data_IF_850926247584
#
_entry.id   IF_850926247584
#
_cell.length_a   1.000
_cell.length_b   1.000
_cell.length_c   1.000
_cell.angle_alpha   90.00
_cell.angle_beta   90.00
_cell.angle_gamma   90.00
#
_symmetry.space_group_name_H-M   'P 1'
#
loop_
_entity.id
_entity.type
_entity.pdbx_description
1 polymer ?
#
# COMPACT_ATOMS: atom_id res chain seq x y z
N UNK A 1 -14.43 4.16 19.43
CA UNK A 1 -13.84 3.26 18.53
C UNK A 1 -12.78 2.29 19.19
N UNK A 2 -13.11 1.29 19.12
CA UNK A 2 -11.61 0.65 19.79
C UNK A 2 -10.37 0.42 18.62
N UNK A 3 -9.86 1.11 19.49
CA UNK A 3 -8.32 1.10 18.01
C UNK A 3 -8.15 -0.77 18.05
N UNK A 4 -7.93 -1.31 17.67
CA UNK A 4 -7.25 -2.84 17.38
C UNK A 4 -5.87 -2.47 16.37
N UNK A 5 -5.51 -1.70 17.38
CA UNK A 5 -3.48 -2.16 16.85
C UNK A 5 -3.04 -3.46 16.85
N UNK A 6 -3.78 -4.04 16.16
CA UNK A 6 -3.10 -5.81 16.01
C UNK A 6 -1.61 -5.72 15.39
N UNK A 7 -0.85 -5.33 16.00
CA UNK A 7 0.67 -5.55 15.23
C UNK A 7 0.54 -6.99 14.97
N UNK A 8 1.01 -7.03 13.56
CA UNK A 8 1.15 -8.51 12.96
C UNK A 8 2.89 -8.68 13.19
N UNK A 9 3.29 -8.99 14.69
CA UNK A 9 4.56 -9.02 14.58
C UNK A 9 5.28 -10.21 14.39
N UNK A 10 4.35 -11.08 14.54
CA UNK A 10 4.68 -12.82 14.15
C UNK A 10 4.94 -12.92 12.58
N UNK A 11 4.59 -12.47 11.86
CA UNK A 11 4.99 -12.64 10.49
C UNK A 11 6.06 -11.50 9.85
N UNK A 12 6.62 -10.43 10.52
CA UNK A 12 7.75 -10.29 10.01
C UNK A 12 8.83 -10.85 9.39
N UNK A 13 8.62 -11.96 9.07
CA UNK A 13 9.63 -12.92 9.50
C UNK A 13 9.52 -13.74 7.66
N UNK A 14 8.73 -13.66 7.28
CA UNK A 14 8.38 -13.92 5.71
C UNK A 14 8.81 -12.80 4.91
N UNK A 15 9.71 -13.34 4.02
CA UNK A 15 9.94 -12.01 2.99
C UNK A 15 9.36 -12.80 1.76
N UNK A 16 9.31 -11.25 1.23
CA UNK A 16 9.04 -11.65 -0.55
C UNK A 16 9.24 -12.83 -0.99
N UNK A 17 10.79 -12.87 -1.37
CA UNK A 17 12.06 -13.95 -1.65
C UNK A 17 11.44 -15.48 -0.85
N UNK A 18 11.20 -15.60 -0.23
CA UNK A 18 10.92 -16.54 0.53
C UNK A 18 9.88 -17.51 -0.43
N UNK A 19 8.20 -16.61 -0.68
CA UNK A 19 7.20 -16.65 -0.92
C UNK A 19 7.34 -16.83 -2.82
N UNK A 20 8.80 -16.24 -3.48
CA UNK A 20 8.67 -16.57 -5.03
C UNK A 20 9.25 -17.73 -5.48
N UNK A 21 8.78 -18.05 -5.76
CA UNK A 21 9.01 -19.79 -6.63
C UNK A 21 8.14 -20.75 -5.81
N UNK A 22 8.93 -21.46 -5.01
CA UNK A 22 8.80 -22.81 -4.62
C UNK A 22 9.19 -22.82 -2.84
N UNK A 23 8.13 -21.88 -2.57
CA UNK A 23 8.52 -21.45 -0.83
C UNK A 23 8.94 -23.09 -0.11
N UNK A 24 9.70 -22.88 0.66
CA UNK A 24 9.46 -23.58 1.91
C UNK A 24 8.07 -23.95 2.62
N UNK A 25 8.46 -25.48 3.33
CA UNK A 25 7.02 -25.66 3.34
C UNK A 25 6.60 -24.93 4.51
N UNK A 26 7.35 -24.32 5.49
CA UNK A 26 7.04 -23.46 6.89
C UNK A 26 6.14 -22.52 6.37
N UNK A 27 7.08 -21.95 4.95
CA UNK A 27 6.90 -20.53 5.09
C UNK A 27 5.15 -20.25 4.39
N UNK A 28 4.91 -21.61 3.83
CA UNK A 28 3.72 -21.99 3.06
C UNK A 28 2.44 -22.15 4.26
N UNK A 29 3.15 -22.81 5.28
CA UNK A 29 1.62 -22.80 6.61
C UNK A 29 1.64 -21.65 7.54
N UNK A 30 2.62 -20.56 7.48
CA UNK A 30 2.55 -19.60 8.10
C UNK A 30 2.00 -18.10 7.00
N UNK A 31 1.97 -18.52 5.85
CA UNK A 31 1.41 -17.69 5.23
C UNK A 31 -0.23 -18.10 4.71
N UNK A 32 -1.04 -19.52 4.95
CA UNK A 32 -1.82 -20.36 5.05
C UNK A 32 -2.09 -19.88 6.83
N UNK A 33 -1.59 -19.50 7.57
CA UNK A 33 -2.02 -19.30 9.48
C UNK A 33 -2.92 -17.63 8.79
N UNK A 34 -1.56 -17.32 7.85
CA UNK A 34 -2.36 -15.38 7.87
C UNK A 34 -3.32 -15.42 7.59
N UNK A 35 -3.75 -16.22 6.25
CA UNK A 35 -5.07 -16.00 5.34
C UNK A 35 -6.20 -16.38 6.30
N UNK A 36 -6.39 -17.48 7.08
CA UNK A 36 -7.14 -17.66 8.13
C UNK A 36 -7.37 -16.76 8.79
N UNK A 37 -6.89 -16.47 9.31
CA UNK A 37 -6.63 -15.16 10.25
C UNK A 37 -7.37 -14.06 9.42
N UNK A 38 -6.94 -13.52 8.41
CA UNK A 38 -7.21 -12.34 8.38
C UNK A 38 -8.91 -12.62 7.46
N UNK A 39 -8.89 -13.94 7.25
CA UNK A 39 -10.43 -14.42 6.79
C UNK A 39 -11.51 -14.34 8.11
N UNK A 40 -10.94 -14.46 9.22
CA UNK A 40 -11.62 -14.18 10.24
C UNK A 40 -11.68 -12.71 10.92
N UNK A 41 -11.15 -12.05 10.63
CA UNK A 41 -10.98 -10.44 10.93
C UNK A 41 -12.08 -9.85 10.18
N UNK A 42 -11.95 -10.45 8.69
CA UNK A 42 -12.95 -9.80 7.74
C UNK A 42 -14.33 -9.76 8.30
N UNK A 43 -14.86 -10.89 8.89
CA UNK A 43 -15.97 -10.91 9.44
C UNK A 43 -16.61 -10.04 10.30
N UNK A 44 -15.66 -9.09 11.07
CA UNK A 44 -15.79 -7.75 12.07
C UNK A 44 -15.65 -6.51 11.45
N UNK A 45 -13.90 -6.32 10.62
CA UNK A 45 -13.26 -4.91 10.39
C UNK A 45 -13.16 -5.10 8.68
N UNK A 46 -12.91 -4.06 8.22
CA UNK A 46 -12.49 -3.96 7.01
C UNK A 46 -10.84 -4.36 7.28
N UNK A 47 -10.29 -5.12 6.41
CA UNK A 47 -8.58 -5.32 6.95
C UNK A 47 -7.68 -4.65 5.56
N UNK A 48 -7.29 -4.08 6.61
CA UNK A 48 -5.81 -3.29 5.15
C UNK A 48 -4.61 -4.01 5.76
N UNK A 49 -3.84 -4.73 4.43
CA UNK A 49 -2.91 -5.53 4.16
C UNK A 49 -1.60 -4.17 3.39
N UNK A 50 -0.56 -4.35 4.09
CA UNK A 50 0.08 -2.76 3.98
C UNK A 50 1.70 -3.71 4.00
N UNK A 51 2.19 -3.12 3.05
CA UNK A 51 3.92 -3.00 2.99
C UNK A 51 4.34 -1.85 3.04
N UNK A 52 5.10 -1.57 4.12
CA UNK A 52 6.20 -0.02 3.75
C UNK A 52 7.80 -0.86 3.60
N UNK A 53 8.58 -0.37 2.75
CA UNK A 53 9.96 0.64 2.54
C UNK A 53 10.19 2.02 2.82
N UNK A 54 10.67 1.91 3.56
CA UNK A 54 11.25 3.22 4.04
C UNK A 54 12.79 3.45 3.47
N UNK A 55 13.30 2.62 3.07
CA UNK A 55 14.73 2.80 2.27
C UNK A 55 14.81 3.47 0.62
N UNK A 56 13.75 2.38 0.22
CA UNK A 56 13.99 2.60 -1.44
C UNK A 56 12.71 2.36 -1.88
N UNK A 57 12.48 2.60 -3.36
CA UNK A 57 11.33 2.33 -4.30
C UNK A 57 11.85 0.93 -4.72
N UNK A 58 11.36 -0.34 -4.38
CA UNK A 58 11.58 -1.76 -5.01
C UNK A 58 11.94 -1.89 -7.11
N UNK A 59 12.61 -2.67 -7.09
CA UNK A 59 11.73 -2.52 -8.47
C UNK A 59 10.65 -3.30 -8.90
N UNK A 60 10.36 -3.36 -10.38
CA UNK A 60 9.17 -3.36 -11.08
C UNK A 60 8.22 -4.88 -10.62
N UNK A 61 9.48 -5.77 -10.53
CA UNK A 61 8.87 -6.70 -10.30
C UNK A 61 8.69 -7.45 -8.87
N UNK A 62 9.56 -6.90 -8.06
CA UNK A 62 9.53 -6.79 -6.61
C UNK A 62 8.08 -6.02 -6.29
N UNK A 63 7.86 -5.00 -6.29
CA UNK A 63 6.47 -4.57 -6.40
C UNK A 63 5.28 -5.01 -6.53
N UNK A 64 5.40 -5.69 -8.04
CA UNK A 64 4.47 -6.51 -8.15
C UNK A 64 4.19 -8.14 -7.53
N UNK A 65 5.27 -8.55 -7.38
CA UNK A 65 5.07 -9.80 -6.44
C UNK A 65 4.58 -9.44 -5.23
N UNK A 66 4.95 -8.28 -4.80
CA UNK A 66 4.87 -8.19 -3.06
C UNK A 66 3.32 -7.57 -3.02
N UNK A 67 2.90 -6.68 -3.91
CA UNK A 67 1.60 -6.46 -4.22
C UNK A 67 0.49 -7.99 -4.16
N UNK A 68 1.06 -8.46 -5.49
CA UNK A 68 0.10 -9.63 -5.50
C UNK A 68 -0.06 -10.73 -4.14
N UNK A 69 0.93 -10.82 -3.53
CA UNK A 69 1.09 -11.78 -2.41
C UNK A 69 0.15 -10.83 -0.88
N UNK A 70 -0.15 -9.73 -0.82
CA UNK A 70 -1.02 -9.01 -0.35
C UNK A 70 -2.84 -9.21 -0.56
N UNK A 71 -2.73 -9.23 -2.28
CA UNK A 71 -4.11 -9.50 -2.56
C UNK A 71 -4.65 -10.90 -2.23
N UNK A 72 -3.36 -11.43 -2.20
CA UNK A 72 -3.72 -13.24 -2.00
C UNK A 72 -3.68 -13.40 -0.76
N UNK A 73 -3.49 -12.96 0.29
CA UNK A 73 -3.55 -12.95 1.56
C UNK A 73 -4.89 -12.97 1.87
N UNK A 74 -5.47 -12.18 1.13
CA UNK A 74 -7.48 -12.43 0.92
C UNK A 74 -7.47 -11.18 2.19
N UNK A 75 -7.07 -9.75 2.08
CA UNK A 75 -7.58 -8.11 2.76
C UNK A 75 -8.38 -7.90 2.09
N UNK A 76 -8.68 -6.55 2.43
CA UNK A 76 -9.83 -5.87 1.65
C UNK A 76 -9.15 -4.99 0.76
N UNK A 77 -8.23 -4.45 1.62
CA UNK A 77 -7.65 -3.04 0.99
C UNK A 77 -6.04 -3.73 0.94
N UNK A 78 -5.67 -3.66 -0.21
CA UNK A 78 -3.79 -3.59 -0.64
C UNK A 78 -3.05 -2.50 -0.65
N UNK A 79 -2.18 -2.38 0.17
CA UNK A 79 -1.57 -1.21 0.44
C UNK A 79 -0.11 -0.81 0.57
N UNK A 80 0.77 0.07 -0.47
CA UNK A 80 2.07 -0.12 -0.61
C UNK A 80 2.09 1.45 -0.26
N UNK A 81 3.44 1.47 0.53
CA UNK A 81 4.27 2.64 0.66
C UNK A 81 5.49 2.51 0.43
N UNK A 82 6.43 3.15 -0.33
CA UNK A 82 7.91 3.29 -0.53
C UNK A 82 8.48 4.39 -0.49
N UNK A 83 9.69 4.47 -0.17
CA UNK A 83 10.84 5.57 -0.39
C UNK A 83 11.08 6.20 -2.02
N UNK A 84 11.12 6.75 -2.14
CA UNK A 84 11.51 7.00 -3.44
C UNK A 84 13.06 8.18 -3.39
N UNK A 85 13.96 7.63 -3.89
CA UNK A 85 15.54 7.92 -4.35
C UNK A 85 15.28 8.99 -5.12
N UNK A 86 14.71 9.14 -5.87
CA UNK A 86 14.81 10.06 -7.57
C UNK A 86 12.82 9.93 -7.71
N UNK A 87 12.87 11.15 -9.12
CA UNK A 87 11.46 11.46 -9.39
C UNK A 87 11.20 10.31 -10.10
N UNK A 88 11.86 9.28 -11.07
CA UNK A 88 11.55 8.35 -11.38
C UNK A 88 10.66 7.46 -10.38
N UNK A 89 11.23 6.85 -9.62
CA UNK A 89 10.74 6.69 -8.76
C UNK A 89 9.34 6.20 -8.42
N UNK A 90 8.97 7.84 -8.08
CA UNK A 90 7.64 8.34 -7.95
C UNK A 90 6.92 8.10 -9.33
N UNK A 91 7.49 8.03 -10.78
CA UNK A 91 6.90 8.17 -11.54
C UNK A 91 6.41 5.96 -12.06
N UNK A 92 7.77 5.43 -11.44
CA UNK A 92 7.33 3.98 -11.68
C UNK A 92 6.11 3.60 -10.64
N UNK A 93 6.44 4.11 -9.43
CA UNK A 93 5.30 3.45 -8.50
C UNK A 93 3.85 3.92 -8.94
N UNK A 94 3.42 5.26 -9.73
CA UNK A 94 2.59 6.13 -10.26
C UNK A 94 1.83 4.94 -11.78
N UNK A 95 2.90 4.87 -12.23
CA UNK A 95 2.47 3.58 -13.29
C UNK A 95 2.49 2.44 -12.71
N UNK A 96 2.58 1.38 -11.91
CA UNK A 96 2.75 0.48 -11.17
C UNK A 96 1.02 0.49 -10.84
N UNK A 97 0.84 1.92 -9.87
CA UNK A 97 -0.44 1.74 -9.42
C UNK A 97 -2.16 1.44 -10.99
N UNK A 98 -1.71 1.99 -11.49
CA UNK A 98 -2.40 2.36 -12.68
C UNK A 98 -2.62 0.82 -13.44
N UNK A 99 -1.20 0.29 -13.26
CA UNK A 99 -1.26 -1.23 -14.34
C UNK A 99 -2.11 -2.47 -12.67
N UNK A 100 -2.09 -2.29 -11.78
CA UNK A 100 -2.28 -3.31 -10.59
C UNK A 100 -3.97 -3.19 -10.83
N UNK A 101 -4.26 -1.26 -10.92
CA UNK A 101 -6.15 -1.70 -11.08
C UNK A 101 -6.11 -2.11 -12.10
N UNK A 102 -5.70 -2.63 -13.38
CA UNK A 102 -6.59 -3.29 -14.30
C UNK A 102 -6.05 -4.96 -13.72
N UNK A 103 -5.77 -5.14 -12.59
CA UNK A 103 -5.59 -6.71 -12.41
C UNK A 103 -6.28 -7.28 -10.97
N UNK A 104 -6.83 -6.03 -10.53
CA UNK A 104 -7.65 -6.64 -9.28
C UNK A 104 -9.10 -5.12 -9.21
N UNK A 105 -10.09 -6.23 -9.01
CA UNK A 105 -11.41 -5.69 -8.50
C UNK A 105 -10.78 -4.59 -6.90
N UNK A 106 -10.25 -5.11 -6.10
CA UNK A 106 -9.47 -4.24 -4.65
C UNK A 106 -9.09 -3.07 -4.92
N UNK A 107 -10.01 -1.82 -4.00
CA UNK A 107 -9.38 -0.98 -3.96
C UNK A 107 -7.81 -0.76 -3.46
N UNK A 108 -6.94 -0.20 -4.01
CA UNK A 108 -5.55 -0.04 -3.74
C UNK A 108 -4.98 1.04 -3.23
N UNK A 109 -4.16 1.54 -2.25
CA UNK A 109 -3.41 2.49 -1.34
C UNK A 109 -2.16 2.16 -2.25
N UNK A 110 -1.93 3.21 -2.83
CA UNK A 110 -0.24 3.23 -3.30
C UNK A 110 0.06 4.79 -2.45
N UNK A 111 1.34 5.02 -2.29
CA UNK A 111 1.69 6.10 -2.32
C UNK A 111 3.75 6.18 -2.23
N UNK A 112 3.88 7.50 -3.04
CA UNK A 112 5.66 7.24 -2.52
C UNK A 112 5.75 8.38 -1.73
N UNK A 113 6.75 7.80 -0.79
CA UNK A 113 6.83 8.82 0.49
C UNK A 113 8.04 9.71 0.40
N UNK A 114 8.49 11.15 1.43
CA UNK A 114 9.38 11.96 1.27
C UNK A 114 8.40 13.45 0.33
N UNK A 115 9.17 14.24 0.36
CA UNK A 115 8.76 15.41 -0.28
C UNK A 115 8.53 15.44 -2.14
N UNK A 116 9.68 14.46 -2.08
CA UNK A 116 9.53 14.68 -3.73
C UNK A 116 8.66 13.22 -4.62
N UNK A 117 8.02 12.26 -3.58
CA UNK A 117 6.64 11.74 -3.24
C UNK A 117 5.46 11.98 -3.35
N UNK A 118 5.56 13.65 -2.86
CA UNK A 118 4.46 14.55 -2.38
C UNK A 118 2.84 14.18 -3.28
N UNK A 119 3.55 14.14 -4.70
CA UNK A 119 2.85 13.84 -6.29
C UNK A 119 1.42 13.26 -5.96
N UNK A 120 2.39 12.04 -5.61
CA UNK A 120 1.47 10.71 -5.62
C UNK A 120 0.27 10.84 -4.38
N UNK A 121 0.51 11.40 -3.71
CA UNK A 121 -0.82 11.45 -3.05
C UNK A 121 -2.17 12.60 -3.22
N UNK A 122 -1.48 13.64 -4.17
CA UNK A 122 -2.28 14.71 -4.99
C UNK A 122 -3.11 13.86 -5.83
N UNK A 123 -2.45 12.71 -7.03
CA UNK A 123 -2.69 12.77 -7.74
C UNK A 123 -3.06 11.22 -8.00
N UNK A 124 -2.83 10.41 -6.64
CA UNK A 124 -3.32 9.29 -6.71
C UNK A 124 -4.82 8.69 -6.87
N UNK A 125 -5.29 9.09 -7.14
CA UNK A 125 -7.04 8.73 -7.77
C UNK A 125 -6.56 8.61 -9.44
N UNK A 126 -6.20 9.64 -9.87
CA UNK A 126 -6.27 9.55 -11.05
C UNK A 126 -5.32 8.28 -11.93
N UNK A 127 -4.14 7.46 -10.90
CA UNK A 127 -3.74 6.66 -11.16
C UNK A 127 -4.34 5.26 -10.59
N UNK A 128 -5.18 5.51 -9.45
CA UNK A 128 -6.33 4.62 -9.14
C UNK A 128 -5.77 3.85 -7.92
N UNK A 129 -5.05 4.66 -6.94
CA UNK A 129 -5.31 4.53 -5.37
C UNK A 129 -6.40 5.37 -4.83
N UNK A 130 -7.40 4.25 -3.90
CA UNK A 130 -8.54 4.95 -3.33
C UNK A 130 -8.39 5.78 -2.62
N UNK A 131 -7.04 5.93 -1.64
CA UNK A 131 -6.95 6.37 -0.38
C UNK A 131 -5.72 7.35 -0.34
N UNK A 132 -5.59 8.28 0.23
CA UNK A 132 -4.20 8.92 0.75
C UNK A 132 -4.40 9.40 2.10
N UNK A 133 -3.42 10.12 2.75
CA UNK A 133 -3.13 10.10 4.34
C UNK A 133 -2.82 11.71 4.28
N UNK A 134 -3.70 12.30 5.07
CA UNK A 134 -3.30 13.96 5.36
C UNK A 134 -2.31 13.60 7.04
N UNK A 135 -1.36 15.20 7.19
CA UNK A 135 -1.44 15.14 8.73
C UNK A 135 -2.05 15.96 9.02
N UNK A 136 -2.52 15.81 10.59
CA UNK A 136 -3.10 16.40 11.49
C UNK A 136 -2.26 16.61 12.43
N UNK A 137 -1.44 18.40 12.20
CA UNK A 137 -0.23 18.72 13.27
C UNK A 137 0.96 18.08 12.47
N UNK A 138 1.40 16.89 13.53
CA UNK A 138 2.54 15.86 13.12
C UNK A 138 2.71 15.40 11.71
N UNK A 139 3.74 15.04 11.06
CA UNK A 139 3.65 14.04 9.89
C UNK A 139 3.75 12.58 10.66
N UNK A 140 2.77 11.86 10.10
CA UNK A 140 2.93 10.21 10.80
C UNK A 140 3.97 9.51 9.33
N UNK A 141 3.83 10.27 8.58
CA UNK A 141 5.15 9.18 7.54
C UNK A 141 5.54 10.30 6.66
N UNK A 142 6.87 10.61 6.22
CA UNK A 142 7.76 11.24 5.19
C UNK A 142 7.07 11.95 3.82
N UNK A 143 6.61 13.30 3.69
CA UNK A 143 5.87 13.85 2.99
C UNK A 143 4.46 13.68 2.82
N UNK A 144 3.90 13.86 4.10
CA UNK A 144 2.31 13.73 4.52
C UNK A 144 2.17 15.56 4.47
N UNK A 145 0.73 15.83 3.56
CA UNK A 145 0.71 17.49 3.70
C UNK A 145 -0.52 17.58 4.66
N UNK A 146 -0.73 18.84 5.26
CA UNK A 146 -1.27 19.06 5.98
C UNK A 146 -3.05 18.49 5.34
N UNK A 147 -3.59 18.43 5.96
CA UNK A 147 -5.25 17.53 5.58
C UNK A 147 -5.94 18.74 5.12
N UNK A 148 -6.18 19.62 5.80
CA UNK A 148 -6.73 20.69 4.84
C UNK A 148 -6.20 21.63 3.42
N UNK A 149 -4.89 21.28 3.22
CA UNK A 149 -4.72 21.49 2.25
C UNK A 149 -4.54 20.26 1.05
N UNK A 150 -4.14 19.45 1.44
CA UNK A 150 -4.27 18.13 0.57
C UNK A 150 -6.04 17.82 -0.06
N UNK A 151 -6.86 18.54 1.20
CA UNK A 151 -8.39 18.32 1.01
C UNK A 151 -8.50 19.40 -0.45
N UNK A 152 -8.16 20.25 -0.34
CA UNK A 152 -8.15 21.54 -1.36
C UNK A 152 -7.37 21.05 -2.94
N UNK A 153 -6.37 20.53 -2.73
CA UNK A 153 -6.18 19.89 -3.70
C UNK A 153 -6.93 18.97 -4.72
N UNK A 154 -7.17 18.11 -3.83
CA UNK A 154 -7.97 16.75 -4.11
C UNK A 154 -8.85 17.17 -4.60
N UNK A 155 -9.88 17.85 -4.56
CA UNK A 155 -11.04 18.62 -4.59
C UNK A 155 -10.58 19.09 -6.22
N UNK A 156 -9.92 20.16 -6.64
CA UNK A 156 -9.15 20.57 -7.51
C UNK A 156 -8.88 19.23 -8.73
N UNK A 157 -8.45 18.08 -8.17
CA UNK A 157 -7.85 17.37 -8.91
C UNK A 157 -8.88 15.90 -9.35
N UNK A 158 -10.21 15.93 -8.99
CA UNK A 158 -11.15 15.09 -8.61
C UNK A 158 -12.24 16.04 -9.70
N UNK A 159 -12.55 17.27 -9.69
CA UNK A 159 -13.32 18.22 -10.28
C UNK A 159 -12.95 18.19 -11.77
N UNK A 160 -11.58 17.70 -12.21
CA UNK A 160 -10.97 18.05 -13.37
C UNK A 160 -11.03 16.51 -13.77
N UNK A 161 -11.31 15.68 -13.28
CA UNK A 161 -10.84 14.26 -14.09
C UNK A 161 -12.02 13.29 -14.33
N UNK A 162 -13.54 13.76 -13.76
CA UNK A 162 -14.40 13.27 -14.29
C UNK A 162 -14.63 13.66 -15.17
#
# INVERSE_FOLDING_TARGET
>A
VKDYNYSISNFKDINYSDLSGEPAADVKEKFEELKNWIAALRQKVTVVGSYHNFNMTPEDDDLAGRMKLIIESGVDIPKMAVMPENRMDVMRLMMFTLKMTEQTDKPLITMSMSRIGSISRIAGEAFGSAVTFGSIGQESAPGQLPVNKLEEMLEMVHQNYQ
#
